data_IF_225090880766
#
_entry.id   IF_225090880766
#
_cell.length_a   1.000
_cell.length_b   1.000
_cell.length_c   1.000
_cell.angle_alpha   90.00
_cell.angle_beta   90.00
_cell.angle_gamma   90.00
#
_symmetry.space_group_name_H-M   'P 1'
#
loop_
_entity.id
_entity.type
_entity.pdbx_description
1 polymer ?
#
# COMPACT_ATOMS: atom_id res chain seq x y z
N UNK A 1 7.02 -9.48 17.02
CA UNK A 1 7.48 -9.13 16.09
C UNK A 1 6.92 -7.19 15.84
N UNK A 2 8.42 -6.89 15.52
CA UNK A 2 8.41 -5.05 14.87
C UNK A 2 7.83 -4.81 13.62
N UNK A 3 7.06 -4.33 13.31
CA UNK A 3 6.18 -4.27 12.11
C UNK A 3 7.26 -3.81 10.56
N UNK A 4 7.75 -4.20 10.02
CA UNK A 4 8.75 -3.77 8.89
C UNK A 4 8.10 -2.37 8.81
N UNK A 5 8.75 -0.95 8.03
CA UNK A 5 8.10 0.17 7.94
C UNK A 5 7.55 0.36 6.93
N UNK A 6 7.56 -0.55 5.92
CA UNK A 6 6.81 -0.77 4.82
C UNK A 6 6.00 -1.32 4.94
N UNK A 7 5.57 -2.39 5.99
CA UNK A 7 4.18 -2.88 6.24
C UNK A 7 3.25 -1.82 6.85
N UNK A 8 3.66 -1.02 7.42
CA UNK A 8 3.23 0.09 8.20
C UNK A 8 2.53 1.66 7.16
N UNK A 9 3.71 1.54 6.05
CA UNK A 9 3.21 2.42 4.98
C UNK A 9 1.98 1.81 4.29
N UNK A 10 2.16 0.35 4.13
CA UNK A 10 1.14 -0.36 3.12
C UNK A 10 -0.29 -0.73 4.17
N UNK A 11 -0.31 -0.64 5.55
CA UNK A 11 -1.54 -0.40 6.15
C UNK A 11 -2.28 0.86 6.53
N UNK A 12 -1.69 2.11 6.27
CA UNK A 12 -1.87 3.02 5.98
C UNK A 12 -2.44 3.49 4.51
N UNK A 13 -1.73 3.18 3.44
CA UNK A 13 -2.33 3.64 2.12
C UNK A 13 -3.78 2.73 1.89
N UNK A 14 -3.96 1.47 2.57
CA UNK A 14 -5.08 0.53 2.48
C UNK A 14 -6.16 1.42 3.54
N UNK A 15 -6.18 1.94 4.47
CA UNK A 15 -6.91 2.95 5.07
C UNK A 15 -7.48 4.42 4.57
N UNK A 16 -6.36 4.65 3.86
CA UNK A 16 -6.52 5.90 2.57
C UNK A 16 -7.97 5.26 1.13
N UNK A 17 -6.75 4.15 1.09
CA UNK A 17 -8.05 3.61 -0.63
C UNK A 17 -9.72 3.29 0.27
N UNK A 18 -9.61 2.59 1.34
CA UNK A 18 -10.84 2.27 1.87
C UNK A 18 -11.75 3.10 2.40
N UNK A 19 -11.00 3.87 2.98
CA UNK A 19 -12.00 5.61 3.24
C UNK A 19 -12.36 5.89 1.91
N UNK A 20 -11.39 6.05 0.94
CA UNK A 20 -12.08 6.75 -0.80
C UNK A 20 -13.01 5.99 -1.40
N UNK A 21 -12.67 4.80 -0.67
CA UNK A 21 -13.94 3.91 -1.43
C UNK A 21 -14.85 4.06 -0.45
N UNK A 22 -15.14 4.27 0.38
CA UNK A 22 -16.25 4.02 1.57
C UNK A 22 -17.14 5.38 1.21
N UNK A 23 -16.06 6.76 1.51
CA UNK A 23 -17.20 7.72 1.00
C UNK A 23 -17.57 7.76 -0.13
N UNK A 24 -16.86 7.23 -1.86
CA UNK A 24 -17.57 7.03 -2.72
C UNK A 24 -18.87 6.17 -2.55
N UNK A 25 -19.14 5.27 -2.14
CA UNK A 25 -20.00 4.23 -1.34
C UNK A 25 -21.14 5.24 -1.08
N UNK A 26 -21.15 5.93 0.13
CA UNK A 26 -21.56 6.50 0.75
C UNK A 26 -22.30 7.60 0.05
N UNK A 27 -21.36 8.45 -0.74
CA UNK A 27 -21.66 10.07 -1.80
C UNK A 27 -22.50 9.38 -2.66
N UNK A 28 -22.70 8.19 -3.14
CA UNK A 28 -22.90 7.59 -4.63
C UNK A 28 -23.46 8.50 -5.81
N UNK A 29 -22.47 9.48 -6.41
CA UNK A 29 -22.40 10.44 -6.99
C UNK A 29 -22.68 9.83 -8.26
N UNK A 30 -23.75 10.32 -9.10
CA UNK A 30 -24.21 9.65 -10.61
C UNK A 30 -23.06 10.59 -11.63
N UNK A 31 -23.15 9.47 -12.84
CA UNK A 31 -22.64 10.60 -13.63
C UNK A 31 -21.14 10.89 -13.46
N UNK A 32 -20.87 11.97 -13.70
CA UNK A 32 -19.13 12.29 -13.83
C UNK A 32 -18.62 12.30 -12.67
N UNK A 33 -19.15 12.70 -11.18
CA UNK A 33 -18.73 12.19 -9.74
C UNK A 33 -18.55 11.06 -9.51
N UNK A 34 -19.08 9.97 -10.21
CA UNK A 34 -18.55 8.16 -10.42
C UNK A 34 -17.46 8.11 -10.80
N UNK A 35 -17.10 9.23 -12.21
CA UNK A 35 -15.97 8.36 -12.74
C UNK A 35 -14.67 9.44 -12.13
N UNK A 36 -15.04 10.35 -11.51
CA UNK A 36 -14.08 11.50 -10.66
C UNK A 36 -13.57 10.35 -9.30
N UNK A 37 -14.21 9.98 -8.85
CA UNK A 37 -14.22 9.11 -7.33
C UNK A 37 -13.52 7.96 -8.25
N UNK A 38 -13.83 6.65 -9.11
CA UNK A 38 -13.41 5.76 -9.70
C UNK A 38 -11.63 6.09 -10.27
N UNK A 39 -11.52 7.30 -10.55
CA UNK A 39 -10.13 7.59 -11.23
C UNK A 39 -9.23 7.94 -9.66
N UNK A 40 -10.27 8.52 -8.37
CA UNK A 40 -9.18 8.56 -7.58
C UNK A 40 -8.78 7.23 -6.98
N UNK A 41 -9.71 6.79 -6.88
CA UNK A 41 -9.73 5.06 -5.96
C UNK A 41 -8.81 4.08 -6.86
N UNK A 42 -8.74 4.36 -8.37
CA UNK A 42 -8.05 3.31 -9.41
C UNK A 42 -6.85 4.34 -9.03
N UNK A 43 -6.44 5.86 -8.83
CA UNK A 43 -5.23 6.28 -8.61
C UNK A 43 -4.26 5.71 -7.48
N UNK A 44 -5.20 5.57 -6.31
CA UNK A 44 -4.62 5.72 -4.77
C UNK A 44 -4.72 3.86 -4.39
N UNK A 45 -5.23 2.81 -5.55
CA UNK A 45 -5.04 1.69 -5.49
C UNK A 45 -3.82 1.24 -6.01
N UNK A 46 -3.79 1.55 -7.01
CA UNK A 46 -2.62 1.87 -7.98
C UNK A 46 -1.18 2.14 -7.09
N UNK A 47 -0.95 3.29 -6.11
CA UNK A 47 -0.15 3.46 -5.16
C UNK A 47 0.24 2.45 -4.39
N UNK A 48 -0.91 2.16 -4.13
CA UNK A 48 -0.85 0.99 -2.99
C UNK A 48 -0.59 -0.43 -3.46
N UNK A 49 -0.68 -0.94 -4.46
CA UNK A 49 -0.03 -2.04 -5.62
C UNK A 49 1.33 -1.77 -5.97
N UNK A 50 1.72 -0.68 -6.14
CA UNK A 50 3.17 -0.18 -6.51
C UNK A 50 4.30 -0.73 -5.35
N UNK A 51 3.51 -0.17 -4.14
CA UNK A 51 4.23 -0.53 -2.43
C UNK A 51 4.51 -1.90 -2.20
N UNK A 52 3.01 -2.57 -2.64
CA UNK A 52 3.43 -3.97 -2.49
C UNK A 52 3.96 -5.01 -3.42
N UNK A 53 4.00 -4.58 -4.36
CA UNK A 53 4.91 -4.96 -5.01
C UNK A 53 6.63 -4.89 -5.16
N UNK A 54 6.68 -3.67 -4.33
CA UNK A 54 7.95 -2.89 -4.11
C UNK A 54 8.66 -4.27 -3.05
N UNK A 55 7.58 -4.35 -2.03
CA UNK A 55 7.52 -5.47 -0.81
C UNK A 55 8.01 -6.92 -1.11
N UNK A 56 7.12 -7.39 -2.12
CA UNK A 56 7.52 -8.84 -2.59
C UNK A 56 8.61 -8.68 -2.88
N UNK A 57 8.85 -8.00 -3.93
CA UNK A 57 10.25 -7.81 -4.43
C UNK A 57 11.30 -7.48 -3.52
N UNK A 58 11.37 -6.60 -2.71
CA UNK A 58 11.96 -6.99 -0.85
C UNK A 58 12.19 -8.07 -0.22
N UNK A 59 11.51 -9.18 0.01
CA UNK A 59 11.37 -10.52 0.16
C UNK A 59 11.52 -11.85 -0.34
N UNK A 60 11.74 -11.46 -1.90
CA UNK A 60 12.50 -12.40 -2.89
C UNK A 60 14.06 -12.07 -2.94
N UNK A 61 14.46 -11.16 -1.98
CA UNK A 61 16.19 -10.76 -2.47
C UNK A 61 16.96 -11.93 -1.02
N UNK A 62 17.82 -12.49 -1.75
CA UNK A 62 18.86 -13.28 -0.88
C UNK A 62 19.21 -12.25 0.18
N UNK A 63 19.62 -13.18 1.11
CA UNK A 63 19.70 -12.43 2.32
C UNK A 63 21.45 -12.07 2.56
N UNK A 64 21.96 -12.11 1.73
CA UNK A 64 23.12 -11.48 1.37
C UNK A 64 22.94 -10.52 0.05
N UNK A 65 22.09 -10.10 -0.23
CA UNK A 65 21.68 -8.59 -1.34
C UNK A 65 20.83 -8.02 -0.07
N UNK A 66 19.92 -8.53 0.93
CA UNK A 66 19.28 -7.35 1.80
C UNK A 66 20.07 -6.32 1.90
N UNK A 67 19.44 -5.17 1.98
CA UNK A 67 19.74 -4.16 2.54
C UNK A 67 20.12 -4.30 3.99
N UNK A 68 21.69 -3.52 3.86
CA UNK A 68 22.32 -3.80 5.28
C UNK A 68 21.41 -3.22 6.79
N UNK A 69 20.98 -3.61 7.68
CA UNK A 69 20.09 -3.41 8.67
C UNK A 69 20.33 -1.53 8.70
N UNK A 70 18.87 -1.08 8.60
CA UNK A 70 19.14 0.60 8.61
C UNK A 70 18.62 0.68 9.89
N UNK A 71 18.71 2.15 10.42
CA UNK A 71 18.44 2.29 11.71
C UNK A 71 16.71 2.13 11.73
N UNK A 72 16.42 2.14 12.57
CA UNK A 72 14.72 1.86 13.11
C UNK A 72 13.63 2.64 12.55
N UNK A 73 12.79 2.67 12.33
CA UNK A 73 11.43 3.80 11.86
C UNK A 73 11.37 4.62 13.15
N UNK A 74 11.51 4.38 14.20
CA UNK A 74 11.95 5.56 15.37
C UNK A 74 12.89 6.50 15.40
N UNK A 75 14.11 5.89 15.17
CA UNK A 75 15.24 7.21 14.94
C UNK A 75 15.30 7.57 14.18
N UNK A 76 14.85 7.06 12.85
CA UNK A 76 14.49 8.41 11.50
C UNK A 76 13.41 9.34 11.83
N UNK A 77 12.04 8.64 12.53
CA UNK A 77 11.40 9.81 12.85
C UNK A 77 11.99 10.80 13.67
N UNK A 78 12.64 10.22 14.67
CA UNK A 78 13.38 11.60 15.51
C UNK A 78 14.32 12.14 14.94
N UNK A 79 15.17 11.73 14.13
CA UNK A 79 16.34 12.47 13.71
C UNK A 79 16.20 13.01 11.87
N UNK A 80 14.95 12.75 11.34
CA UNK A 80 14.68 13.26 9.86
C UNK A 80 13.66 13.94 9.88
N UNK A 81 13.91 14.69 8.87
CA UNK A 81 12.29 15.52 8.31
C UNK A 81 11.76 14.39 7.57
N UNK A 82 10.04 14.35 7.64
CA UNK A 82 9.13 13.26 7.29
C UNK A 82 9.54 12.80 5.66
N UNK A 83 10.34 13.57 5.11
CA UNK A 83 10.84 13.97 3.58
C UNK A 83 11.41 12.83 3.44
N UNK A 84 12.89 12.51 3.99
CA UNK A 84 14.15 11.77 4.39
C UNK A 84 13.54 10.49 4.90
N UNK A 85 12.40 10.48 5.90
CA UNK A 85 11.79 8.99 6.63
C UNK A 85 11.21 8.43 5.49
N UNK A 86 10.32 9.01 4.20
CA UNK A 86 9.67 8.31 3.83
C UNK A 86 10.80 7.70 2.50
N UNK A 87 11.96 8.65 1.98
CA UNK A 87 12.85 7.90 0.93
C UNK A 87 13.92 6.77 1.84
N UNK A 88 13.82 7.01 3.01
CA UNK A 88 14.49 5.85 3.38
C UNK A 88 13.69 4.37 3.56
N UNK A 89 12.18 4.68 3.78
CA UNK A 89 11.59 3.55 3.92
C UNK A 89 11.25 2.50 2.24
N UNK A 90 11.56 3.76 1.43
CA UNK A 90 11.54 3.05 0.15
C UNK A 90 12.40 2.68 -0.44
N UNK A 91 13.47 3.15 -0.03
CA UNK A 91 14.97 2.35 -0.28
C UNK A 91 14.67 0.86 0.56
N UNK A 92 14.55 0.81 1.33
CA UNK A 92 14.31 -0.62 2.28
C UNK A 92 15.35 -1.11 3.19
N UNK A 93 14.68 -1.51 4.34
CA UNK A 93 15.57 -1.77 5.44
C UNK A 93 15.86 -3.30 5.76
N UNK A 94 16.81 -4.26 5.96
CA UNK A 94 17.04 -5.72 6.07
C UNK A 94 15.72 -6.11 6.82
N UNK A 95 15.40 -5.60 7.75
CA UNK A 95 14.37 -6.04 8.62
C UNK A 95 12.75 -6.35 7.79
N UNK A 96 12.91 -5.95 6.72
CA UNK A 96 11.29 -6.03 5.58
C UNK A 96 11.94 -7.48 4.45
N UNK A 97 13.41 -7.93 4.52
CA UNK A 97 13.35 -9.31 4.29
C UNK A 97 12.69 -10.61 4.86
N UNK A 98 12.54 -10.22 6.00
CA UNK A 98 11.75 -11.08 6.65
C UNK A 98 10.38 -11.71 6.11
N UNK A 99 10.45 -12.73 6.26
CA UNK A 99 8.37 -13.38 5.35
C UNK A 99 7.38 -13.75 6.65
N UNK A 100 7.03 -12.85 7.14
CA UNK A 100 5.75 -13.38 7.83
C UNK A 100 4.56 -13.84 6.49
N UNK A 101 4.33 -15.19 6.94
CA UNK A 101 3.33 -16.00 6.01
C UNK A 101 2.40 -16.46 7.21
N UNK A 102 1.00 -15.82 6.45
CA UNK A 102 -0.57 -16.40 7.23
C UNK A 102 -0.88 -17.07 6.33
N UNK A 103 -1.56 -18.00 6.72
CA UNK A 103 -2.30 -18.72 5.72
C UNK A 103 -1.17 -19.45 4.33
N UNK A 104 -0.04 -19.28 4.22
CA UNK A 104 0.88 -19.95 3.35
C UNK A 104 1.33 -18.80 2.15
N UNK A 105 -0.05 -17.36 2.49
CA UNK A 105 0.82 -15.95 1.59
C UNK A 105 1.36 -15.19 2.77
N UNK A 106 2.06 -14.14 2.19
CA UNK A 106 2.96 -13.35 2.67
C UNK A 106 2.14 -12.30 2.97
N UNK A 107 1.99 -11.17 4.10
CA UNK A 107 0.95 -10.51 4.44
C UNK A 107 0.89 -9.04 3.28
N UNK A 108 2.40 -8.83 2.61
CA UNK A 108 1.71 -7.91 1.51
C UNK A 108 1.53 -8.92 0.14
N UNK A 109 1.19 -9.80 0.13
CA UNK A 109 0.22 -10.73 -0.71
C UNK A 109 -1.04 -10.54 -0.72
N UNK A 110 -1.73 -10.49 0.56
CA UNK A 110 -2.65 -9.90 1.13
C UNK A 110 -3.58 -8.64 0.70
N UNK A 111 -2.54 -7.79 1.29
CA UNK A 111 -2.57 -6.16 1.08
C UNK A 111 -2.57 -6.09 -0.74
N UNK A 112 -1.81 -6.65 -1.43
CA UNK A 112 -2.15 -6.32 -2.90
C UNK A 112 -3.20 -7.34 -3.56
N UNK A 113 -3.89 -8.06 -3.29
CA UNK A 113 -5.09 -8.49 -3.03
C UNK A 113 -5.95 -7.64 -2.91
N UNK A 114 -6.33 -7.23 -1.62
CA UNK A 114 -7.04 -5.82 -1.38
C UNK A 114 -7.17 -4.51 -2.06
N UNK A 115 -6.16 -4.29 -2.39
CA UNK A 115 -5.71 -3.28 -3.05
C UNK A 115 -6.18 -3.25 -4.81
N UNK A 116 -5.87 -4.59 -5.43
CA UNK A 116 -6.43 -4.81 -6.42
C UNK A 116 -8.14 -5.15 -6.55
N UNK A 117 -8.72 -5.93 -5.69
CA UNK A 117 -9.98 -5.86 -5.81
C UNK A 117 -10.90 -4.53 -5.22
N UNK A 118 -10.60 -4.07 -4.29
CA UNK A 118 -11.08 -2.31 -4.26
C UNK A 118 -10.83 -1.93 -5.31
N UNK A 119 -9.68 -1.83 -6.18
CA UNK A 119 -9.75 -0.89 -7.36
C UNK A 119 -10.43 -1.30 -8.28
N UNK A 120 -10.34 -2.48 -8.62
CA UNK A 120 -10.95 -3.35 -9.72
C UNK A 120 -12.69 -3.05 -9.29
N UNK A 121 -13.21 -3.10 -7.97
CA UNK A 121 -14.67 -2.87 -7.74
C UNK A 121 -14.95 -0.99 -7.87
N UNK A 122 -14.08 -0.46 -7.13
CA UNK A 122 -14.34 0.83 -7.34
C UNK A 122 -14.27 1.34 -8.66
N UNK A 123 -13.28 0.97 -9.44
CA UNK A 123 -13.24 1.58 -10.76
C UNK A 123 -14.02 1.07 -11.91
N UNK A 124 -14.47 -0.53 -11.50
CA UNK A 124 -15.18 -0.80 -12.93
C UNK A 124 -17.08 -0.61 -12.46
N UNK A 125 -16.93 -0.60 -10.83
CA UNK A 125 -18.73 -0.22 -10.25
C UNK A 125 -19.00 1.30 -10.87
N UNK A 126 -17.97 2.00 -10.70
CA UNK A 126 -18.19 3.40 -10.68
C UNK A 126 -18.18 3.75 -12.22
N UNK A 127 -17.27 2.80 -13.03
CA UNK A 127 -17.56 3.06 -14.53
C UNK A 127 -18.27 2.63 -15.12
N UNK A 128 -19.34 1.62 -14.64
CA UNK A 128 -20.46 0.97 -14.73
C UNK A 128 -22.05 1.53 -14.40
N UNK A 129 -22.03 2.68 -13.66
CA UNK A 129 -22.95 3.65 -13.18
C UNK A 129 -23.53 4.46 -14.60
N UNK A 130 -24.32 3.97 -14.82
CA UNK A 130 -24.86 4.66 -16.12
C UNK A 130 -25.53 5.84 -15.54
N UNK A 131 -25.60 6.85 -16.47
CA UNK A 131 -26.40 8.36 -16.35
C UNK A 131 -27.74 8.09 -15.53
#
# INVERSE_FOLDING_TARGET
MEPCPLCIFQRLALLVVGLAFLAAAVHNPSGWGAKAYGLIIGFTAAIGIAIAVRHLWLQQLPPDQAPRCGPGLDYLLQTFPLSEVIREVFVGSGECATVDRVLGLSIPAWTLLLFLGLGLVGGVGNWRLPK
#
